data_IF_044604197795
#
_entry.id   IF_044604197795
#
_cell.length_a   1.000
_cell.length_b   1.000
_cell.length_c   1.000
_cell.angle_alpha   90.00
_cell.angle_beta   90.00
_cell.angle_gamma   90.00
#
_symmetry.space_group_name_H-M   'P 1'
#
loop_
_entity.id
_entity.type
_entity.pdbx_description
1 polymer ?
#
# COMPACT_ATOMS: atom_id res chain seq x y z
N UNK A 1 -26.41 0.43 -42.58
CA UNK A 1 -26.42 1.30 -41.63
C UNK A 1 -25.31 -0.33 -41.34
N UNK A 2 -24.01 0.16 -40.71
CA UNK A 2 -23.51 -0.82 -39.91
C UNK A 2 -22.56 -0.23 -39.33
N UNK A 3 -23.18 0.13 -37.76
CA UNK A 3 -22.32 0.98 -36.52
C UNK A 3 -22.78 0.36 -35.54
N UNK A 4 -22.10 -1.03 -35.25
CA UNK A 4 -21.04 -1.54 -34.16
C UNK A 4 -20.15 -1.19 -33.86
N UNK A 5 -19.79 -0.77 -32.66
CA UNK A 5 -19.00 0.09 -32.08
C UNK A 5 -17.59 -0.27 -32.43
N UNK A 6 -16.45 0.32 -33.17
CA UNK A 6 -15.35 0.09 -33.63
C UNK A 6 -14.77 -1.25 -32.56
N UNK A 7 -14.28 -2.46 -33.16
CA UNK A 7 -13.72 -3.15 -32.13
C UNK A 7 -12.53 -2.81 -31.05
N UNK A 8 -11.86 -1.53 -31.26
CA UNK A 8 -11.18 -0.64 -30.42
C UNK A 8 -11.57 -0.14 -29.58
N UNK A 9 -12.64 0.47 -29.49
CA UNK A 9 -13.39 1.61 -28.25
C UNK A 9 -13.84 0.84 -27.79
N UNK A 10 -14.50 -0.66 -27.89
CA UNK A 10 -14.57 -1.89 -26.91
C UNK A 10 -13.26 -2.56 -26.06
N UNK A 11 -12.30 -2.56 -26.90
CA UNK A 11 -11.33 -3.12 -26.37
C UNK A 11 -10.77 -1.69 -25.13
N UNK A 12 -10.61 -1.15 -25.45
CA UNK A 12 -10.37 0.25 -24.79
C UNK A 12 -11.76 0.39 -23.46
N UNK A 13 -12.29 0.15 -23.46
CA UNK A 13 -13.21 0.60 -22.27
C UNK A 13 -13.46 -1.44 -21.51
N UNK A 14 -13.21 -2.28 -22.49
CA UNK A 14 -12.92 -3.54 -21.40
C UNK A 14 -11.93 -3.45 -20.34
N UNK A 15 -10.40 -2.38 -20.92
CA UNK A 15 -9.46 -2.63 -20.19
C UNK A 15 -9.24 -1.67 -19.58
N UNK A 16 -10.52 -0.13 -19.79
CA UNK A 16 -10.50 0.51 -18.59
C UNK A 16 -11.48 -0.33 -17.45
N UNK A 17 -12.39 -1.24 -17.49
CA UNK A 17 -13.14 -1.73 -16.61
C UNK A 17 -12.45 -2.30 -15.74
N UNK A 18 -11.33 -3.36 -16.52
CA UNK A 18 -10.19 -4.17 -15.60
C UNK A 18 -9.33 -3.17 -14.99
N UNK A 19 -8.62 -2.03 -15.80
CA UNK A 19 -7.81 -0.86 -14.47
C UNK A 19 -8.87 -0.71 -13.38
N UNK A 20 -10.40 -0.25 -13.47
CA UNK A 20 -11.07 0.15 -12.34
C UNK A 20 -11.19 -1.19 -11.58
N UNK A 21 -11.43 -2.35 -11.92
CA UNK A 21 -11.69 -4.07 -10.53
C UNK A 21 -9.94 -3.86 -10.05
N UNK A 22 -9.54 -3.54 -11.01
CA UNK A 22 -7.68 -3.98 -10.12
C UNK A 22 -7.90 -3.20 -9.46
N UNK A 23 -7.81 -1.84 -9.42
CA UNK A 23 -7.68 -0.22 -8.48
C UNK A 23 -8.86 -0.72 -7.38
N UNK A 24 -9.89 -0.95 -7.36
CA UNK A 24 -10.65 -1.06 -6.61
C UNK A 24 -10.60 -2.51 -5.33
N UNK A 25 -9.64 -3.49 -5.79
CA UNK A 25 -9.17 -4.32 -5.18
C UNK A 25 -8.21 -4.36 -4.53
N UNK A 26 -6.70 -3.50 -5.42
CA UNK A 26 -6.07 -2.98 -4.32
C UNK A 26 -6.51 -1.96 -3.30
N UNK A 27 -7.39 -1.33 -3.33
CA UNK A 27 -7.85 -0.82 -1.96
C UNK A 27 -8.60 -1.49 -1.03
N UNK A 28 -8.70 -2.78 -1.20
CA UNK A 28 -9.07 -3.67 -0.57
C UNK A 28 -7.82 -4.00 0.65
N UNK A 29 -6.80 -4.36 -0.28
CA UNK A 29 -5.32 -4.75 -0.42
C UNK A 29 -4.56 -3.57 0.94
N UNK A 30 -5.05 -2.33 0.41
CA UNK A 30 -4.25 -1.11 1.03
C UNK A 30 -5.41 -0.89 2.81
N UNK A 31 -6.35 -1.75 2.89
CA UNK A 31 -7.48 -1.63 4.08
C UNK A 31 -6.77 -2.63 5.00
N UNK A 32 -6.78 -3.73 4.73
CA UNK A 32 -6.00 -5.03 5.23
C UNK A 32 -5.22 -4.66 5.76
N UNK A 33 -3.61 -4.23 4.72
CA UNK A 33 -2.58 -3.57 5.06
C UNK A 33 -2.57 -2.57 6.45
N UNK A 34 -3.81 -1.38 6.51
CA UNK A 34 -3.91 -0.86 7.65
C UNK A 34 -4.31 -1.73 8.74
N UNK A 35 -5.08 -2.40 8.70
CA UNK A 35 -5.69 -3.25 9.79
C UNK A 35 -4.37 -4.21 10.47
N UNK A 36 -3.49 -4.71 9.43
CA UNK A 36 -2.17 -5.60 10.21
C UNK A 36 -1.59 -4.17 10.94
N UNK A 37 -0.75 -3.15 9.90
CA UNK A 37 -0.65 -1.90 10.80
C UNK A 37 -1.13 -1.64 12.40
N UNK A 38 -2.50 -1.56 12.79
CA UNK A 38 -3.31 -1.25 13.73
C UNK A 38 -3.00 -2.93 14.63
N UNK A 39 -2.34 -3.99 14.26
CA UNK A 39 -2.51 -4.85 14.67
C UNK A 39 -0.73 -5.17 15.34
N UNK A 40 0.02 -4.76 14.18
CA UNK A 40 2.19 -4.70 14.41
C UNK A 40 1.35 -3.74 16.13
N UNK A 41 0.74 -2.82 16.39
CA UNK A 41 0.82 -1.51 17.33
C UNK A 41 0.27 -2.42 18.25
N UNK A 42 -1.10 -3.09 18.78
CA UNK A 42 -1.15 -3.92 19.62
C UNK A 42 0.15 -5.26 19.95
N UNK A 43 0.10 -6.06 19.13
CA UNK A 43 1.23 -6.24 19.10
C UNK A 43 2.59 -6.27 20.25
N UNK A 44 3.50 -4.91 19.59
CA UNK A 44 4.10 -4.25 20.38
C UNK A 44 3.47 -3.87 21.44
N UNK A 45 2.54 -3.34 21.94
CA UNK A 45 1.99 -3.25 23.44
C UNK A 45 1.89 -4.28 24.11
N UNK A 46 1.89 -5.55 24.00
CA UNK A 46 1.56 -6.80 24.48
C UNK A 46 2.92 -7.41 24.61
N UNK A 47 3.95 -7.49 23.87
CA UNK A 47 4.95 -7.87 23.86
C UNK A 47 5.78 -7.05 25.31
N UNK A 48 5.52 -5.66 25.07
CA UNK A 48 6.23 -4.62 26.54
C UNK A 48 5.60 -5.19 27.35
N UNK A 49 3.89 -5.21 27.65
CA UNK A 49 3.63 -5.93 28.85
C UNK A 49 3.90 -7.30 29.63
N UNK A 50 4.19 -8.11 28.51
CA UNK A 50 4.60 -9.51 28.62
C UNK A 50 5.61 -9.72 29.26
N UNK A 51 6.86 -8.73 28.70
CA UNK A 51 8.61 -8.85 29.40
C UNK A 51 8.66 -7.88 30.32
N UNK A 52 7.48 -7.37 30.68
CA UNK A 52 7.81 -6.53 32.46
C UNK A 52 7.15 -7.64 33.54
N UNK A 53 6.23 -8.56 32.69
CA UNK A 53 5.82 -9.32 33.68
C UNK A 53 6.82 -10.07 34.44
N UNK A 54 6.77 -10.95 35.85
CA UNK A 54 7.66 -12.33 35.97
C UNK A 54 7.54 -13.53 35.48
N UNK A 55 8.33 -13.62 34.62
CA UNK A 55 8.04 -14.86 34.03
C UNK A 55 7.01 -15.11 32.71
N UNK A 56 7.24 -14.01 32.87
CA UNK A 56 6.22 -13.44 30.86
C UNK A 56 6.67 -14.09 30.33
N UNK A 57 8.52 -14.04 30.00
CA UNK A 57 9.75 -14.09 28.89
C UNK A 57 8.84 -15.32 28.17
N UNK A 58 8.34 -16.74 28.17
CA UNK A 58 8.07 -17.34 27.08
C UNK A 58 6.56 -16.81 26.67
N UNK A 59 5.60 -16.25 27.33
CA UNK A 59 4.61 -15.48 26.36
C UNK A 59 4.97 -14.12 25.71
N UNK A 60 6.02 -13.43 25.32
CA UNK A 60 6.56 -12.25 24.84
C UNK A 60 7.29 -13.15 23.92
N UNK A 61 7.51 -14.37 23.81
CA UNK A 61 8.52 -14.83 22.41
C UNK A 61 7.89 -15.38 21.84
N UNK A 62 6.36 -15.60 22.16
CA UNK A 62 5.09 -15.86 21.06
C UNK A 62 4.70 -14.74 20.66
N UNK A 63 4.46 -13.96 21.41
CA UNK A 63 4.37 -12.59 20.56
C UNK A 63 4.76 -11.89 19.72
N UNK A 64 6.41 -12.24 19.99
CA UNK A 64 7.45 -11.54 19.27
C UNK A 64 7.40 -12.04 17.89
N UNK A 65 7.66 -13.04 17.62
CA UNK A 65 7.36 -14.66 16.82
C UNK A 65 6.10 -13.85 15.23
N UNK A 66 4.96 -13.70 16.39
CA UNK A 66 3.51 -13.08 15.69
C UNK A 66 3.85 -11.49 14.98
N UNK A 67 4.89 -11.04 15.83
CA UNK A 67 4.68 -10.02 15.07
C UNK A 67 6.14 -9.65 13.91
N UNK A 68 6.71 -10.92 14.06
CA UNK A 68 7.79 -11.22 12.78
C UNK A 68 7.19 -11.60 11.50
N UNK A 69 5.84 -12.55 11.92
CA UNK A 69 5.04 -13.02 10.74
C UNK A 69 3.99 -11.75 10.31
N UNK A 70 3.81 -11.24 11.36
CA UNK A 70 2.91 -10.11 11.11
C UNK A 70 3.16 -8.95 9.92
N UNK A 71 4.74 -8.40 10.31
CA UNK A 71 5.63 -7.67 9.30
C UNK A 71 5.90 -8.51 7.73
N UNK A 72 6.07 -9.64 7.92
CA UNK A 72 6.50 -9.67 6.69
C UNK A 72 5.23 -10.03 5.67
N UNK A 73 3.89 -10.57 6.75
CA UNK A 73 2.81 -10.10 5.65
C UNK A 73 2.52 -8.63 5.49
N UNK A 74 2.54 -7.64 6.06
CA UNK A 74 2.65 -6.14 5.68
C UNK A 74 3.70 -6.29 4.23
N UNK A 75 4.97 -6.65 4.35
CA UNK A 75 5.46 -6.67 3.25
C UNK A 75 5.34 -7.18 2.14
N UNK A 76 4.43 -8.41 2.44
CA UNK A 76 4.18 -8.74 1.39
C UNK A 76 2.60 -8.20 0.49
N UNK A 77 2.00 -7.83 1.45
CA UNK A 77 0.51 -6.79 1.14
C UNK A 77 1.02 -5.81 0.69
N UNK A 78 2.13 -5.24 1.11
CA UNK A 78 2.62 -3.42 0.31
C UNK A 78 3.34 -3.67 -1.27
N UNK A 79 3.76 -4.97 -1.53
CA UNK A 79 4.47 -5.32 -2.26
C UNK A 79 3.06 -5.73 -3.70
N UNK A 80 2.50 -6.33 -3.11
CA UNK A 80 0.77 -6.41 -3.88
C UNK A 80 0.05 -5.39 -4.29
N UNK A 81 0.33 -4.46 -3.29
CA UNK A 81 -0.33 -3.10 -3.82
C UNK A 81 0.28 -2.29 -4.85
N UNK A 82 1.63 -2.34 -4.50
CA UNK A 82 2.38 -1.85 -5.37
C UNK A 82 2.19 -2.61 -7.40
N UNK A 83 2.07 -3.89 -7.01
CA UNK A 83 2.24 -4.64 -8.31
C UNK A 83 0.47 -4.25 -8.73
N UNK A 84 -0.54 -4.30 -7.69
CA UNK A 84 -1.67 -4.21 -8.87
C UNK A 84 -1.65 -2.97 -8.84
N UNK A 85 -1.36 -1.76 -8.32
CA UNK A 85 -1.08 -0.47 -9.31
C UNK A 85 -0.70 -0.46 -10.61
N UNK A 86 0.70 -1.19 -10.65
CA UNK A 86 1.52 -1.06 -11.42
C UNK A 86 0.83 -1.87 -13.05
N UNK A 87 -0.02 -3.10 -12.17
CA UNK A 87 -0.67 -3.84 -13.35
C UNK A 87 -2.02 -3.02 -13.60
N UNK A 88 -2.76 -2.51 -13.17
CA UNK A 88 -3.56 -1.67 -13.41
C UNK A 88 -3.16 -0.52 -14.79
N UNK A 89 -2.38 -0.07 -14.42
CA UNK A 89 -1.37 1.01 -15.43
C UNK A 89 -1.20 0.11 -16.32
N UNK A 90 -0.51 -0.50 -16.57
CA UNK A 90 -0.17 -1.60 -17.62
C UNK A 90 -1.23 -2.05 -18.68
N UNK A 91 -2.76 -2.32 -17.84
CA UNK A 91 -3.72 -2.97 -18.94
C UNK A 91 -4.53 -1.80 -19.16
N UNK A 92 -4.32 -0.33 -18.41
CA UNK A 92 -5.07 0.92 -19.47
C UNK A 92 -4.16 1.02 -20.50
N UNK A 93 -2.89 0.99 -20.51
CA UNK A 93 -1.92 1.45 -21.17
C UNK A 93 -2.37 0.47 -22.08
N UNK A 94 -2.31 -0.83 -22.45
CA UNK A 94 -2.17 -1.61 -23.54
C UNK A 94 -4.12 -1.70 -23.47
N UNK A 95 -5.18 -1.04 -23.72
CA UNK A 95 -6.33 -1.07 -23.66
C UNK A 95 -5.84 0.38 -24.78
N UNK A 96 -5.31 1.59 -24.50
CA UNK A 96 -4.84 2.58 -25.02
C UNK A 96 -4.14 2.49 -26.61
N UNK A 97 -2.95 1.32 -26.39
CA UNK A 97 -2.36 1.09 -27.32
C UNK A 97 -3.06 0.06 -28.18
N UNK A 98 -4.10 -0.47 -27.82
CA UNK A 98 -5.26 -1.65 -28.69
C UNK A 98 -6.43 -0.29 -29.46
N UNK A 99 -6.45 0.60 -28.86
CA UNK A 99 -7.48 1.47 -29.72
C UNK A 99 -6.75 2.45 -30.48
N UNK A 100 -5.39 2.85 -30.20
CA UNK A 100 -4.52 3.21 -31.34
C UNK A 100 -4.35 2.47 -32.55
N UNK A 101 -3.83 1.02 -32.31
CA UNK A 101 -3.51 0.37 -33.32
C UNK A 101 -4.71 -0.26 -34.28
N UNK A 102 -6.16 -0.27 -33.60
CA UNK A 102 -7.12 -0.55 -34.21
C UNK A 102 -7.55 1.03 -34.81
N UNK A 103 -7.29 1.99 -34.07
CA UNK A 103 -7.56 3.42 -35.00
C UNK A 103 -6.45 3.02 -36.33
N UNK A 104 -5.34 3.32 -35.78
CA UNK A 104 -3.84 2.84 -37.44
C UNK A 104 -4.67 1.76 -38.26
N UNK A 105 -5.12 0.30 -37.41
CA UNK A 105 -5.51 -0.36 -38.56
C UNK A 105 -6.83 0.08 -39.61
N UNK A 106 -7.37 1.05 -38.97
CA UNK A 106 -8.35 1.55 -40.01
C UNK A 106 -7.99 2.76 -40.81
N UNK A 107 -7.11 3.41 -40.36
CA UNK A 107 -6.13 4.21 -41.21
C UNK A 107 -5.51 3.59 -42.65
N UNK A 108 -5.06 2.38 -42.13
CA UNK A 108 -4.08 1.64 -42.80
C UNK A 108 -5.14 0.97 -43.89
N UNK A 109 -6.11 0.24 -43.30
CA UNK A 109 -7.21 -0.28 -44.27
C UNK A 109 -7.46 0.85 -45.53
N UNK A 110 -7.26 2.57 -44.82
CA UNK A 110 -7.68 3.24 -46.09
C UNK A 110 -6.42 3.61 -46.20
N UNK A 111 -5.63 3.47 -45.83
CA UNK A 111 -3.85 2.95 -47.44
C UNK A 111 -3.53 1.62 -47.41
N UNK A 112 -4.65 0.39 -47.50
CA UNK A 112 -4.59 -1.05 -47.45
C UNK A 112 -5.31 -1.29 -48.83
N UNK A 113 -4.72 -0.30 -49.81
CA UNK A 113 -4.45 -0.55 -51.41
C UNK A 113 -3.03 -0.75 -51.63
N UNK A 114 -2.01 -0.68 -50.63
CA UNK A 114 -1.06 -1.15 -50.79
C UNK A 114 -0.19 -1.55 -49.43
N UNK A 115 -0.40 -3.19 -49.94
CA UNK A 115 0.28 -4.14 -49.45
C UNK A 115 0.11 -4.48 -48.12
N UNK A 116 0.06 -5.92 -47.77
CA UNK A 116 0.26 -6.92 -46.66
C UNK A 116 1.36 -6.95 -45.57
N UNK A 117 1.28 -6.92 -44.33
CA UNK A 117 1.62 -7.43 -43.33
C UNK A 117 1.56 -7.29 -41.88
N UNK A 118 0.22 -7.85 -41.52
CA UNK A 118 0.17 -7.32 -39.87
C UNK A 118 -0.03 -9.28 -39.51
N UNK A 119 1.38 -9.81 -39.01
CA UNK A 119 1.46 -11.30 -38.57
C UNK A 119 0.89 -12.08 -37.43
N UNK A 120 -0.03 -12.49 -37.45
CA UNK A 120 -1.19 -13.34 -36.93
C UNK A 120 0.12 -14.15 -35.70
N UNK A 121 0.78 -14.31 -36.07
CA UNK A 121 1.79 -15.47 -35.14
C UNK A 121 2.42 -14.69 -34.20
N UNK A 122 2.31 -13.47 -33.76
CA UNK A 122 3.25 -12.99 -33.06
C UNK A 122 2.41 -13.00 -32.04
N UNK A 123 0.60 -12.92 -32.06
CA UNK A 123 0.26 -12.94 -30.98
C UNK A 123 -0.71 -14.21 -30.38
N UNK A 124 -0.35 -15.05 -30.88
CA UNK A 124 -0.25 -16.36 -29.84
C UNK A 124 1.22 -16.84 -29.20
N UNK A 125 2.31 -16.22 -30.02
CA UNK A 125 3.33 -16.70 -28.85
C UNK A 125 3.48 -15.61 -27.66
N UNK A 126 2.14 -14.50 -27.58
CA UNK A 126 2.63 -13.64 -26.34
C UNK A 126 1.85 -14.64 -25.41
N UNK A 127 0.29 -15.17 -26.15
CA UNK A 127 -0.26 -16.00 -24.81
C UNK A 127 0.52 -17.18 -24.69
N UNK A 128 1.08 -17.74 -25.20
CA UNK A 128 1.45 -19.01 -24.66
C UNK A 128 2.88 -18.82 -23.08
N UNK A 129 3.69 -17.31 -23.78
CA UNK A 129 4.46 -16.82 -22.81
C UNK A 129 3.49 -16.84 -21.56
N UNK A 130 2.22 -16.08 -21.56
CA UNK A 130 1.34 -15.65 -20.31
C UNK A 130 1.38 -16.43 -19.60
N UNK A 131 0.82 -17.91 -20.36
CA UNK A 131 0.25 -19.00 -19.59
C UNK A 131 1.61 -20.08 -18.98
N UNK A 132 2.53 -19.70 -19.48
CA UNK A 132 4.28 -20.22 -18.79
C UNK A 132 4.45 -19.53 -17.49
N UNK A 133 4.22 -17.86 -17.31
CA UNK A 133 4.80 -16.95 -16.50
C UNK A 133 3.66 -17.79 -15.73
N UNK A 134 2.14 -18.12 -15.57
CA UNK A 134 1.36 -17.61 -14.53
C UNK A 134 1.38 -19.30 -13.64
N UNK A 135 2.29 -20.35 -14.91
CA UNK A 135 2.51 -21.55 -14.15
C UNK A 135 3.57 -21.66 -13.33
N UNK A 136 4.63 -20.82 -13.75
CA UNK A 136 5.71 -20.17 -12.89
C UNK A 136 5.60 -19.67 -11.88
N UNK A 137 4.56 -18.67 -11.64
CA UNK A 137 4.26 -18.04 -10.45
C UNK A 137 3.22 -19.07 -9.31
N UNK A 138 2.42 -19.60 -9.96
CA UNK A 138 1.86 -20.70 -8.87
C UNK A 138 2.77 -21.78 -8.17
N UNK A 139 3.97 -22.20 -8.85
CA UNK A 139 5.17 -23.01 -8.38
C UNK A 139 5.89 -22.44 -7.59
N UNK A 140 6.32 -21.25 -7.78
CA UNK A 140 6.98 -19.77 -6.89
C UNK A 140 6.17 -19.60 -5.37
N UNK A 141 4.74 -19.76 -5.19
CA UNK A 141 4.26 -19.53 -4.21
C UNK A 141 4.30 -20.73 -3.51
N UNK A 142 3.94 -22.07 -4.04
CA UNK A 142 3.64 -23.58 -3.68
C UNK A 142 5.65 -23.46 -2.91
N UNK A 143 6.66 -22.86 -3.13
CA UNK A 143 7.87 -22.79 -3.09
C UNK A 143 7.96 -22.05 -1.74
N UNK A 144 7.77 -21.02 -1.64
CA UNK A 144 7.39 -19.53 -0.47
C UNK A 144 6.62 -20.54 0.40
N UNK A 145 5.22 -20.93 0.29
CA UNK A 145 4.60 -21.73 1.21
C UNK A 145 5.98 -22.89 2.28
N UNK A 146 6.18 -23.65 1.06
CA UNK A 146 6.82 -24.20 1.88
C UNK A 146 8.82 -24.02 2.46
N UNK A 147 8.94 -22.58 1.88
CA UNK A 147 10.04 -22.39 2.65
C UNK A 147 9.68 -21.90 4.21
N UNK A 148 8.59 -20.94 3.91
CA UNK A 148 7.51 -20.34 5.41
C UNK A 148 7.53 -21.56 6.45
N UNK A 149 7.44 -22.58 5.54
CA UNK A 149 6.91 -24.01 6.74
C UNK A 149 8.19 -24.37 7.35
N UNK A 150 9.48 -24.66 6.30
CA UNK A 150 10.83 -24.92 7.36
C UNK A 150 11.09 -23.47 7.85
N UNK A 151 11.39 -22.73 7.42
CA UNK A 151 11.54 -21.71 8.48
C UNK A 151 10.77 -22.16 10.26
N UNK A 152 9.57 -22.48 10.59
CA UNK A 152 8.86 -22.82 11.45
C UNK A 152 9.65 -23.48 12.33
N UNK A 153 10.49 -24.22 11.56
CA UNK A 153 11.32 -25.71 12.21
C UNK A 153 12.61 -24.91 12.80
N UNK A 154 13.12 -23.64 12.18
CA UNK A 154 14.51 -23.27 12.49
C UNK A 154 14.61 -22.79 13.85
N UNK A 155 13.22 -22.13 13.89
CA UNK A 155 12.68 -21.21 15.02
C UNK A 155 12.38 -21.97 16.37
N UNK A 156 13.35 -23.15 16.60
CA UNK A 156 12.95 -23.89 17.75
C UNK A 156 14.49 -23.54 19.01
N UNK A 157 15.29 -23.02 18.34
CA UNK A 157 16.77 -22.87 19.29
C UNK A 157 17.10 -21.81 19.33
N UNK A 158 16.40 -20.51 18.09
CA UNK A 158 16.96 -18.88 18.27
C UNK A 158 15.86 -17.84 18.91
N UNK A 159 15.02 -18.62 19.53
CA UNK A 159 13.60 -18.30 20.08
C UNK A 159 14.14 -16.75 21.00
N UNK A 160 15.21 -16.85 22.19
CA UNK A 160 15.52 -15.92 22.90
C UNK A 160 16.27 -14.69 21.83
N UNK A 161 17.28 -14.73 20.95
CA UNK A 161 17.48 -13.83 19.95
C UNK A 161 16.36 -13.21 19.30
N UNK A 162 15.64 -14.08 18.85
CA UNK A 162 14.44 -13.13 17.94
C UNK A 162 14.03 -12.05 18.96
N UNK A 163 13.47 -12.54 20.27
CA UNK A 163 13.15 -12.10 21.19
C UNK A 163 13.83 -10.81 21.59
N UNK A 164 15.15 -10.68 21.95
CA UNK A 164 16.28 -9.80 22.17
C UNK A 164 16.38 -8.63 20.91
N UNK A 165 16.23 -9.35 19.75
CA UNK A 165 16.26 -8.04 18.32
C UNK A 165 14.63 -7.55 18.44
N UNK A 166 13.90 -8.39 18.67
CA UNK A 166 12.38 -7.52 18.19
C UNK A 166 12.29 -6.24 19.82
N UNK A 167 12.83 -7.04 21.04
CA UNK A 167 12.93 -5.92 21.65
C UNK A 167 13.78 -4.77 21.75
N UNK A 168 14.90 -4.33 21.40
CA UNK A 168 16.26 -3.73 20.82
C UNK A 168 15.32 -3.16 19.87
N UNK A 169 14.56 -3.29 18.79
CA UNK A 169 14.09 -2.72 17.81
C UNK A 169 13.04 -1.51 17.99
N UNK A 170 12.23 -2.32 19.15
CA UNK A 170 11.13 -1.31 20.30
C UNK A 170 11.84 -0.14 20.70
N UNK A 171 12.42 -0.91 21.82
CA UNK A 171 13.39 0.43 22.32
C UNK A 171 14.08 1.32 21.03
N UNK A 172 14.31 0.73 20.32
CA UNK A 172 14.82 2.44 19.55
C UNK A 172 13.96 2.83 18.68
N UNK A 173 12.95 1.95 18.35
CA UNK A 173 11.79 3.06 17.42
C UNK A 173 11.56 4.01 18.08
N UNK A 174 10.65 3.37 19.56
CA UNK A 174 10.83 4.88 20.68
C UNK A 174 11.64 5.88 21.04
N UNK A 175 12.71 5.59 20.60
CA UNK A 175 13.74 6.69 20.86
C UNK A 175 13.69 7.52 19.94
N UNK A 176 13.72 7.19 18.29
CA UNK A 176 13.38 7.71 17.24
C UNK A 176 11.91 8.72 17.69
N UNK A 177 10.73 7.64 17.76
CA UNK A 177 9.68 8.50 17.84
C UNK A 177 9.90 9.52 19.10
N UNK A 178 10.53 9.75 20.01
CA UNK A 178 10.54 10.56 21.08
C UNK A 178 11.54 11.74 20.26
N UNK A 179 12.54 11.72 19.79
CA UNK A 179 13.50 12.27 18.97
C UNK A 179 13.07 13.25 17.74
N UNK A 180 11.88 12.65 17.09
CA UNK A 180 11.68 13.62 16.26
C UNK A 180 9.73 13.90 16.61
N UNK A 181 9.51 13.82 17.90
CA UNK A 181 8.46 14.92 18.46
C UNK A 181 8.85 16.27 18.79
N UNK A 182 8.31 17.33 18.64
CA UNK A 182 8.59 18.77 18.84
C UNK A 182 8.18 19.02 19.78
N UNK A 183 9.44 19.13 20.78
CA UNK A 183 9.63 20.07 21.91
C UNK A 183 8.83 21.08 22.25
N UNK A 184 7.22 20.47 22.10
CA UNK A 184 6.53 21.52 22.33
C UNK A 184 6.89 22.51 24.33
N UNK A 185 7.54 23.23 23.63
CA UNK A 185 7.62 24.24 24.73
C UNK A 185 6.74 24.40 25.96
N UNK A 186 6.88 23.72 27.28
CA UNK A 186 6.34 23.82 28.07
C UNK A 186 6.68 25.33 29.06
N UNK A 187 5.18 26.12 28.23
CA UNK A 187 5.45 27.26 28.78
C UNK A 187 5.09 27.42 30.24
N UNK A 188 5.83 27.29 31.16
CA UNK A 188 5.46 27.05 32.37
C UNK A 188 5.08 28.33 32.69
N UNK A 189 3.97 28.51 33.64
CA UNK A 189 3.15 29.60 34.26
C UNK A 189 4.03 30.14 35.28
N UNK A 190 5.03 30.72 35.49
CA UNK A 190 5.26 31.85 36.62
C UNK A 190 4.37 32.98 36.76
N UNK A 191 3.87 33.37 38.13
CA UNK A 191 2.92 34.11 37.96
C UNK A 191 3.13 35.88 38.39
N UNK A 192 1.93 36.22 38.43
CA UNK A 192 1.92 37.36 39.23
C UNK A 192 3.08 39.06 39.03
N UNK A 193 2.22 39.88 38.45
CA UNK A 193 2.11 41.13 39.69
C UNK A 193 1.79 42.74 38.87
N UNK A 194 1.27 43.07 38.93
CA UNK A 194 1.17 44.71 39.06
C UNK A 194 0.58 45.40 37.82
N UNK A 195 -0.40 46.47 37.68
CA UNK A 195 -0.02 47.74 37.16
C UNK A 195 -1.51 48.05 36.57
N UNK A 196 -2.47 48.75 36.85
CA UNK A 196 -3.09 49.98 36.56
C UNK A 196 -4.20 49.73 35.08
N UNK A 197 -5.61 49.33 35.92
CA UNK A 197 -6.24 49.99 34.64
C UNK A 197 -7.13 51.32 34.45
N UNK A 198 -6.45 51.75 33.06
CA UNK A 198 -7.00 52.92 32.88
C UNK A 198 -6.79 53.18 31.45
N UNK A 199 -7.91 53.35 30.67
CA UNK A 199 -8.19 54.07 29.19
C UNK A 199 -9.66 54.15 29.25
N UNK A 200 -9.69 55.55 28.27
CA UNK A 200 -10.87 55.57 28.48
C UNK A 200 -12.24 55.32 27.54
N UNK A 201 -13.49 56.19 27.61
CA UNK A 201 -14.89 55.90 26.55
C UNK A 201 -14.14 56.08 25.61
N UNK A 202 -14.83 55.37 24.65
CA UNK A 202 -15.04 55.51 23.19
C UNK A 202 -16.60 56.10 22.75
N UNK A 203 -16.75 57.18 22.46
CA UNK A 203 -18.04 57.77 21.71
C UNK A 203 -18.70 56.81 20.47
N UNK A 204 -19.99 56.67 20.68
CA UNK A 204 -20.83 56.61 19.38
C UNK A 204 -21.87 57.19 19.69
N UNK A 205 -22.12 57.95 18.59
CA UNK A 205 -23.39 58.40 18.31
C UNK A 205 -23.37 59.40 16.99
N UNK A 206 -23.59 59.11 15.94
CA UNK A 206 -24.06 59.81 14.92
C UNK A 206 -25.44 60.49 14.94
N UNK A 207 -25.13 61.61 14.41
CA UNK A 207 -26.15 62.56 13.95
C UNK A 207 -26.69 62.37 13.09
N UNK A 208 -28.30 62.17 13.14
CA UNK A 208 -29.06 61.68 11.76
C UNK A 208 -30.03 62.76 11.74
N UNK A 209 -29.88 63.63 10.57
CA UNK A 209 -30.74 64.91 10.17
C UNK A 209 -32.54 64.56 10.54
N UNK A 210 -32.83 65.58 11.26
CA UNK A 210 -34.01 66.27 11.01
C UNK A 210 -34.53 66.96 11.45
#
# INVERSE_FOLDING_TARGET
MFGGKPSAERQKQQAKEASNAIKKEGRSVDRELNQMRREETKLTAMIKEAARRPGGQQNAKVLAKQLVRNREQQARLLKMSGQMSATASQVRSMGSQAAVAGSMASAASIMGKVNAQVNPAAVAATMQELEKQSAMMGMKEEMVDDAMEALDDEWGDEDDDILAQVMDEIGLEQTAAMQSAPARAVATGAASAGGGGSRPQQGEAGVQAL
#
